data_IF_790158856575
#
_entry.id   IF_790158856575
#
_cell.length_a   1.000
_cell.length_b   1.000
_cell.length_c   1.000
_cell.angle_alpha   90.00
_cell.angle_beta   90.00
_cell.angle_gamma   90.00
#
_symmetry.space_group_name_H-M   'P 1'
#
loop_
_entity.id
_entity.type
_entity.pdbx_description
1 polymer ?
#
# COMPACT_ATOMS: atom_id res chain seq x y z
N UNK A 1 -14.85 -6.25 1.25
CA UNK A 1 -14.39 -5.60 0.22
C UNK A 1 -13.83 -5.02 1.71
N UNK A 2 -12.23 -4.64 1.02
CA UNK A 2 -11.44 -4.08 2.35
C UNK A 2 -11.68 -2.57 2.19
N UNK A 3 -11.22 -2.01 3.48
CA UNK A 3 -11.41 -0.57 3.71
C UNK A 3 -10.12 0.27 4.18
N UNK A 4 -9.15 0.94 3.69
CA UNK A 4 -8.31 1.71 4.33
C UNK A 4 -8.19 3.05 4.63
N UNK A 5 -7.35 3.80 5.60
CA UNK A 5 -6.83 4.83 5.06
C UNK A 5 -5.43 5.39 4.44
N UNK A 6 -5.59 5.59 3.32
CA UNK A 6 -4.96 5.59 2.09
C UNK A 6 -3.35 7.20 2.83
N UNK A 7 -2.85 6.75 2.27
CA UNK A 7 -1.99 8.47 2.09
C UNK A 7 -0.83 8.33 1.12
N UNK A 8 -0.83 9.60 1.02
CA UNK A 8 -0.07 10.11 -0.48
C UNK A 8 1.35 9.60 -0.20
N UNK A 9 2.38 8.65 -1.02
CA UNK A 9 3.36 8.56 -0.62
C UNK A 9 4.02 9.68 -1.30
N UNK A 10 5.34 10.07 -0.47
CA UNK A 10 6.42 10.88 -1.16
C UNK A 10 7.69 10.31 -0.83
N UNK A 11 9.09 10.84 -1.20
CA UNK A 11 10.16 10.52 -1.32
C UNK A 11 10.43 9.93 0.12
N UNK A 12 10.83 8.90 0.15
CA UNK A 12 11.59 8.59 1.70
C UNK A 12 10.21 8.27 2.76
N UNK A 13 9.07 8.10 2.04
CA UNK A 13 7.78 7.58 2.66
C UNK A 13 8.25 6.03 3.39
N UNK A 14 8.84 5.95 4.88
CA UNK A 14 8.27 4.84 5.42
C UNK A 14 7.14 4.61 6.43
N UNK A 15 7.00 2.79 6.65
CA UNK A 15 5.88 2.66 7.62
C UNK A 15 5.42 3.30 8.75
N UNK A 16 6.70 3.36 9.51
CA UNK A 16 6.04 4.77 11.05
C UNK A 16 5.63 6.05 10.34
N UNK A 17 5.65 6.26 9.10
CA UNK A 17 4.97 7.89 8.52
C UNK A 17 3.65 7.30 8.25
N UNK A 18 3.43 5.99 7.27
CA UNK A 18 2.11 5.59 6.94
C UNK A 18 1.06 5.14 8.54
N UNK A 19 1.99 4.53 9.54
CA UNK A 19 1.64 4.30 10.70
C UNK A 19 0.86 6.29 11.41
N UNK A 20 1.66 6.73 11.32
CA UNK A 20 1.44 8.25 11.96
C UNK A 20 0.20 9.03 11.13
N UNK A 21 0.00 8.42 10.01
CA UNK A 21 -1.16 9.41 9.02
C UNK A 21 -2.35 8.70 9.18
N UNK A 22 -2.29 7.00 9.77
CA UNK A 22 -3.46 6.59 10.03
C UNK A 22 -3.81 6.87 11.00
N UNK A 23 -3.41 7.04 12.39
CA UNK A 23 -3.73 7.03 13.85
C UNK A 23 -4.13 9.02 13.40
N UNK A 24 -4.15 9.52 12.58
CA UNK A 24 -4.18 11.30 12.33
C UNK A 24 -5.39 11.03 11.53
N UNK A 25 -6.00 10.36 10.71
CA UNK A 25 -6.91 10.13 9.73
C UNK A 25 -7.60 9.51 10.97
N UNK A 26 -7.44 8.84 11.79
CA UNK A 26 -8.46 8.53 12.74
C UNK A 26 -8.99 9.09 13.85
N UNK A 27 -7.98 9.95 14.51
CA UNK A 27 -8.37 10.98 15.35
C UNK A 27 -9.35 11.62 14.51
N UNK A 28 -8.79 12.63 13.75
CA UNK A 28 -9.91 13.34 12.60
C UNK A 28 -11.25 12.61 11.90
N UNK A 29 -11.47 11.17 12.63
CA UNK A 29 -12.65 10.84 12.07
C UNK A 29 -12.69 10.63 10.58
N UNK A 30 -11.91 10.68 9.77
CA UNK A 30 -11.69 10.07 8.09
C UNK A 30 -12.35 9.28 7.89
N UNK A 31 -12.99 9.17 6.40
CA UNK A 31 -13.66 7.41 6.18
C UNK A 31 -12.36 7.22 5.70
N UNK A 32 -12.64 6.06 6.01
CA UNK A 32 -11.62 4.93 5.07
C UNK A 32 -12.59 4.52 3.58
N UNK A 33 -11.50 4.27 2.69
CA UNK A 33 -11.83 4.24 1.33
C UNK A 33 -11.95 2.73 0.75
N UNK A 34 -12.83 2.24 0.34
CA UNK A 34 -12.89 0.75 -0.39
C UNK A 34 -12.03 1.02 -1.77
N UNK A 35 -11.15 -0.27 -1.42
CA UNK A 35 -10.48 -0.94 -2.59
C UNK A 35 -10.55 -2.44 -2.81
N UNK A 36 -10.17 -2.59 -4.00
CA UNK A 36 -10.12 -4.09 -4.80
C UNK A 36 -8.55 -4.66 -5.20
N UNK A 37 -8.43 -5.78 -4.40
CA UNK A 37 -7.18 -6.65 -5.00
C UNK A 37 -7.11 -7.11 -5.62
N UNK A 38 -6.41 -6.45 -6.30
CA UNK A 38 -5.20 -6.91 -7.48
C UNK A 38 -4.38 -8.26 -7.34
N UNK A 39 -3.92 -8.12 -6.87
CA UNK A 39 -2.95 -9.28 -6.70
C UNK A 39 -2.27 -9.42 -4.78
N UNK A 40 -2.27 -10.43 -4.26
CA UNK A 40 -1.45 -10.58 -2.89
C UNK A 40 0.20 -11.27 -3.17
N UNK A 41 1.13 -10.21 -2.62
CA UNK A 41 2.58 -11.03 -3.02
C UNK A 41 3.11 -11.33 -1.45
N UNK A 42 3.06 -12.37 -1.10
CA UNK A 42 4.50 -12.92 0.16
C UNK A 42 5.49 -12.71 -0.12
N UNK A 43 5.77 -12.04 1.16
CA UNK A 43 7.51 -11.57 0.95
C UNK A 43 8.56 -12.05 1.99
N UNK A 44 9.38 -12.34 2.08
CA UNK A 44 10.47 -12.77 3.34
C UNK A 44 10.15 -11.01 4.16
N UNK A 45 10.86 -11.45 5.78
CA UNK A 45 11.23 -10.18 6.56
C UNK A 45 12.03 -9.45 6.04
N UNK A 46 13.15 -9.62 5.34
CA UNK A 46 14.29 -8.96 4.69
C UNK A 46 13.53 -8.14 4.16
N UNK A 47 12.99 -8.76 2.57
CA UNK A 47 12.09 -7.52 1.91
C UNK A 47 11.30 -6.93 2.20
N UNK A 48 10.11 -7.50 3.32
CA UNK A 48 9.49 -6.49 4.19
C UNK A 48 10.15 -5.46 4.48
N UNK A 49 11.11 -5.68 5.13
CA UNK A 49 11.63 -4.66 6.15
C UNK A 49 12.23 -3.26 4.99
N UNK A 50 13.01 -3.71 3.78
CA UNK A 50 13.39 -3.05 2.68
C UNK A 50 12.26 -1.81 2.14
N UNK A 51 11.01 -2.74 2.26
CA UNK A 51 9.99 -1.94 1.85
C UNK A 51 9.33 -1.07 2.86
N UNK A 52 9.26 -1.38 4.08
CA UNK A 52 8.90 -0.65 5.32
C UNK A 52 9.96 0.39 4.84
N UNK A 53 10.91 0.86 5.27
CA UNK A 53 12.28 1.63 5.52
C UNK A 53 11.77 2.59 3.91
N UNK A 54 11.60 2.15 2.96
CA UNK A 54 11.06 3.02 1.81
C UNK A 54 10.30 2.84 0.98
N UNK A 55 8.89 3.11 1.09
CA UNK A 55 7.58 2.56 0.64
C UNK A 55 7.31 3.31 -0.69
N UNK A 56 8.57 4.59 -1.14
CA UNK A 56 8.57 5.37 -2.41
C UNK A 56 8.91 4.71 -3.54
N UNK A 57 10.35 3.99 -3.04
CA UNK A 57 10.60 3.08 -4.10
C UNK A 57 9.97 1.78 -4.87
N UNK A 58 10.38 1.90 -6.12
CA UNK A 58 9.46 0.69 -6.90
C UNK A 58 10.33 -0.81 -6.69
N UNK A 59 10.10 -1.22 -6.87
CA UNK A 59 10.10 -3.00 -6.08
C UNK A 59 10.26 -4.04 -7.19
N UNK A 60 10.77 -4.71 -7.63
CA UNK A 60 11.08 -6.13 -8.86
C UNK A 60 9.91 -7.14 -8.22
N UNK A 61 9.37 -7.13 -7.00
CA UNK A 61 8.34 -8.04 -6.75
C UNK A 61 7.01 -7.68 -7.00
N UNK A 62 6.29 -6.93 -7.45
CA UNK A 62 5.31 -5.78 -7.45
C UNK A 62 5.39 -5.12 -8.72
N UNK A 63 6.17 -4.90 -9.27
CA UNK A 63 6.64 -4.28 -10.72
C UNK A 63 5.69 -4.41 -12.03
N UNK A 64 5.94 -5.89 -11.97
CA UNK A 64 5.00 -6.15 -13.29
C UNK A 64 3.64 -6.04 -13.15
N UNK A 65 3.27 -5.71 -11.53
CA UNK A 65 1.42 -5.67 -11.36
C UNK A 65 0.93 -4.17 -11.84
N UNK A 66 2.30 -3.65 -11.66
CA UNK A 66 2.51 -1.57 -11.51
C UNK A 66 1.33 -1.35 -12.44
N UNK A 67 1.20 -1.63 -13.78
CA UNK A 67 0.28 -1.15 -14.98
C UNK A 67 -1.09 -1.61 -14.93
N UNK A 68 -1.60 -2.63 -13.95
CA UNK A 68 -3.05 -3.22 -13.90
C UNK A 68 -3.28 -2.13 -12.32
N UNK A 69 -2.65 -1.74 -12.08
CA UNK A 69 -3.31 -0.96 -10.57
C UNK A 69 -3.33 0.45 -10.81
N UNK A 70 -4.98 0.18 -11.15
CA UNK A 70 -5.84 1.19 -11.95
C UNK A 70 -7.53 1.87 -11.37
N UNK A 71 -7.73 2.51 -11.28
CA UNK A 71 -8.90 2.81 -10.43
C UNK A 71 -10.15 1.68 -11.99
N UNK A 72 -11.06 1.21 -11.16
CA UNK A 72 -11.87 0.03 -11.75
C UNK A 72 -13.24 1.32 -12.37
N UNK A 73 -14.16 1.03 -13.29
CA UNK A 73 -14.64 2.00 -13.50
C UNK A 73 -15.91 2.39 -12.76
N UNK A 74 -16.40 1.55 -11.39
CA UNK A 74 -16.69 2.20 -9.78
C UNK A 74 -15.60 2.83 -9.19
N UNK A 75 -14.60 3.45 -9.71
CA UNK A 75 -14.24 4.02 -9.03
C UNK A 75 -13.04 3.44 -7.81
N UNK A 76 -13.31 2.17 -7.68
CA UNK A 76 -12.10 1.65 -7.07
C UNK A 76 -10.69 1.40 -7.42
N UNK A 77 -9.68 1.53 -5.97
CA UNK A 77 -8.50 1.25 -6.51
C UNK A 77 -8.17 -0.24 -6.66
N UNK A 78 -7.53 -0.22 -7.64
CA UNK A 78 -7.24 -1.86 -7.54
C UNK A 78 -5.76 -1.91 -7.17
N UNK A 79 -5.49 -2.34 -5.90
CA UNK A 79 -4.14 -2.24 -5.02
C UNK A 79 -3.58 -3.63 -5.29
N UNK A 80 -2.21 -3.72 -4.98
CA UNK A 80 -1.18 -4.59 -4.59
C UNK A 80 -0.98 -4.81 -2.90
N UNK A 81 -1.04 -5.90 -2.61
CA UNK A 81 -0.85 -6.14 -1.44
C UNK A 81 0.44 -7.16 -1.27
N UNK A 82 0.99 -6.43 -0.27
CA UNK A 82 2.23 -7.03 0.02
C UNK A 82 2.18 -7.41 1.76
N UNK A 83 2.66 -9.05 1.61
CA UNK A 83 2.34 -9.70 2.91
C UNK A 83 3.87 -10.17 3.46
N UNK A 84 4.03 -9.99 5.03
CA UNK A 84 4.71 -10.96 5.49
C UNK A 84 4.57 -12.04 5.53
N UNK A 85 5.47 -12.94 5.44
CA UNK A 85 5.02 -14.11 5.48
C UNK A 85 5.33 -14.47 7.02
N UNK A 86 5.65 -14.07 7.84
CA UNK A 86 5.80 -14.45 9.38
C UNK A 86 5.29 -13.79 10.07
N UNK A 87 4.46 -12.15 9.68
CA UNK A 87 3.72 -11.70 10.49
C UNK A 87 1.70 -11.21 9.55
N UNK A 88 1.22 -10.44 10.55
CA UNK A 88 -0.04 -10.34 10.13
C UNK A 88 0.06 -8.90 9.41
N UNK A 89 1.27 -8.32 9.28
CA UNK A 89 1.58 -6.66 8.91
C UNK A 89 1.36 -7.10 7.05
N UNK A 90 0.78 -6.31 6.42
CA UNK A 90 0.51 -6.02 5.14
C UNK A 90 0.97 -4.40 5.05
N UNK A 91 1.69 -4.76 3.33
CA UNK A 91 1.09 -3.16 2.82
C UNK A 91 0.18 -2.81 1.90
N UNK A 92 -0.56 -1.93 1.73
CA UNK A 92 -1.16 -2.09 0.45
C UNK A 92 -0.95 -0.64 -0.64
N UNK A 93 -0.58 -0.87 -1.66
CA UNK A 93 0.05 0.15 -2.61
C UNK A 93 -1.02 0.21 -3.81
N UNK A 94 -1.09 1.43 -4.38
CA UNK A 94 -2.29 2.10 -5.56
C UNK A 94 -1.14 2.59 -6.35
N UNK A 95 -1.04 2.73 -7.00
CA UNK A 95 0.34 3.01 -8.60
C UNK A 95 -0.63 4.06 -9.79
N UNK A 96 -2.00 3.77 -9.74
CA UNK A 96 -2.31 4.74 -10.61
C UNK A 96 -2.24 4.23 -12.02
N UNK A 97 -1.04 2.92 -12.18
CA UNK A 97 -0.79 2.34 -12.99
C UNK A 97 0.31 2.60 -13.40
N UNK A 98 1.52 3.65 -12.87
CA UNK A 98 2.50 4.22 -13.25
C UNK A 98 3.94 3.25 -11.86
N UNK A 99 5.17 3.47 -12.57
CA UNK A 99 5.73 2.31 -11.75
C UNK A 99 5.96 2.71 -10.18
N UNK A 100 5.98 4.00 -9.79
CA UNK A 100 5.70 3.99 -8.27
C UNK A 100 4.86 4.58 -7.57
N UNK A 101 4.74 3.92 -6.43
CA UNK A 101 3.74 3.87 -5.43
C UNK A 101 2.91 5.33 -5.14
N UNK A 102 1.83 5.54 -5.85
CA UNK A 102 1.39 6.67 -6.03
C UNK A 102 0.14 7.17 -4.12
N UNK A 103 -0.49 6.04 -3.44
CA UNK A 103 -0.55 6.02 -2.49
C UNK A 103 -0.68 4.55 -1.75
N UNK A 104 -0.19 4.58 -0.25
CA UNK A 104 -0.17 3.72 0.53
C UNK A 104 -1.16 3.56 1.94
N UNK A 105 -1.34 2.35 2.05
CA UNK A 105 -1.78 1.87 3.30
C UNK A 105 -1.05 0.81 4.23
N UNK A 106 -0.99 0.68 5.35
CA UNK A 106 -0.34 -0.10 5.98
C UNK A 106 -2.09 -1.00 6.43
N UNK A 107 -1.83 -2.54 7.39
CA UNK A 107 -2.93 -2.83 8.24
C UNK A 107 -1.87 -4.28 8.85
N UNK A 108 -2.35 -4.48 9.98
CA UNK A 108 -2.10 -5.41 10.77
C UNK A 108 -2.99 -6.44 11.29
#
# INVERSE_FOLDING_TARGET
>A
MPFCHFSRVYKGTSWADLKANEQLQLSRKCKKMEYAELISILVDQEEFDLICNDVSSARSCYQKYTHQSIATLDGKWKCIIIKNQHSKQKIILYTAGRLYPLYAAVSE
#
